data_IF_516672236992
#
_entry.id   IF_516672236992
#
_cell.length_a   1.000
_cell.length_b   1.000
_cell.length_c   1.000
_cell.angle_alpha   90.00
_cell.angle_beta   90.00
_cell.angle_gamma   90.00
#
_symmetry.space_group_name_H-M   'P 1'
#
loop_
_entity.id
_entity.type
_entity.pdbx_description
1 polymer ?
#
# COMPACT_ATOMS: atom_id res chain seq x y z
N UNK A 1 -2.97 -20.35 4.73
CA UNK A 1 -2.50 -19.22 4.04
C UNK A 1 -4.13 -18.64 3.98
N UNK A 2 -3.70 -17.00 4.27
CA UNK A 2 -5.23 -16.56 4.01
C UNK A 2 -5.14 -16.04 2.96
N UNK A 3 -6.36 -14.97 2.08
CA UNK A 3 -6.72 -14.82 1.25
C UNK A 3 -7.32 -13.61 0.55
N UNK A 4 -6.70 -12.07 0.24
CA UNK A 4 -7.18 -10.81 1.19
C UNK A 4 -7.54 -10.10 -0.62
N UNK A 5 -8.42 -9.80 -1.12
CA UNK A 5 -8.60 -8.71 -2.22
C UNK A 5 -8.37 -7.17 -2.04
N UNK A 6 -6.99 -6.97 -2.63
CA UNK A 6 -7.04 -5.77 -2.63
C UNK A 6 -7.00 -4.82 -3.74
N UNK A 7 -7.56 -3.22 -3.66
CA UNK A 7 -8.70 -2.74 -4.48
C UNK A 7 -7.90 -1.35 -4.48
N UNK A 8 -7.37 -1.12 -5.97
CA UNK A 8 -6.54 0.52 -5.72
C UNK A 8 -7.52 1.78 -6.13
N UNK A 9 -8.82 1.20 -6.88
CA UNK A 9 -9.77 2.44 -7.42
C UNK A 9 -9.35 3.22 -8.67
N UNK A 10 -7.89 2.88 -9.73
CA UNK A 10 -7.41 3.43 -10.88
C UNK A 10 -8.44 3.86 -11.45
N UNK A 11 -8.19 5.37 -11.86
CA UNK A 11 -9.29 6.26 -12.88
C UNK A 11 -8.79 5.42 -14.14
N UNK A 12 -9.83 4.95 -14.67
CA UNK A 12 -9.55 4.43 -16.28
C UNK A 12 -9.17 5.38 -17.09
N UNK A 13 -9.90 6.39 -17.46
CA UNK A 13 -9.87 7.14 -18.61
C UNK A 13 -8.68 7.96 -18.65
N UNK A 14 -7.74 7.77 -18.29
CA UNK A 14 -6.47 8.82 -18.82
C UNK A 14 -6.34 8.09 -20.13
N UNK A 15 -5.94 9.28 -20.95
CA UNK A 15 -5.93 9.22 -22.49
C UNK A 15 -4.63 8.12 -22.79
N UNK A 16 -4.52 7.76 -24.08
CA UNK A 16 -3.86 6.73 -24.50
C UNK A 16 -2.34 7.55 -24.62
N UNK A 17 -1.75 9.00 -24.91
CA UNK A 17 -0.43 9.27 -24.94
C UNK A 17 -0.60 10.05 -24.02
N UNK A 18 -1.19 9.70 -22.44
CA UNK A 18 -1.02 10.28 -21.24
C UNK A 18 0.58 10.92 -21.03
N UNK A 19 1.45 9.62 -21.17
CA UNK A 19 2.84 9.58 -20.86
C UNK A 19 3.57 10.71 -21.85
N UNK A 20 2.90 10.93 -22.98
CA UNK A 20 3.86 12.09 -23.73
C UNK A 20 3.73 13.50 -23.53
N UNK A 21 2.18 13.32 -22.87
CA UNK A 21 1.82 15.10 -22.78
C UNK A 21 2.00 15.16 -21.43
N UNK A 22 1.81 14.61 -20.30
CA UNK A 22 1.52 14.75 -18.97
C UNK A 22 2.94 13.92 -17.79
N UNK A 23 3.58 14.92 -17.28
CA UNK A 23 5.30 14.60 -16.21
C UNK A 23 4.65 13.22 -15.74
N UNK A 24 3.20 13.55 -15.30
CA UNK A 24 3.17 12.49 -13.75
C UNK A 24 1.72 12.27 -13.50
N UNK A 25 0.82 10.98 -13.11
CA UNK A 25 -0.19 11.07 -12.88
C UNK A 25 -0.34 11.09 -11.29
N UNK A 26 0.52 11.65 -10.82
CA UNK A 26 0.45 11.78 -9.33
C UNK A 26 1.18 13.53 -8.77
N UNK A 27 0.21 14.12 -8.42
CA UNK A 27 0.84 15.57 -7.52
C UNK A 27 0.57 16.26 -8.67
N UNK A 28 1.36 16.93 -10.19
CA UNK A 28 0.97 17.56 -11.13
C UNK A 28 0.04 16.92 -12.08
N UNK A 29 -1.11 16.43 -11.85
CA UNK A 29 -2.24 15.90 -12.60
C UNK A 29 -3.01 17.29 -13.14
N UNK A 30 -3.48 17.88 -14.05
CA UNK A 30 -4.34 18.57 -14.32
C UNK A 30 -5.93 18.08 -14.08
N UNK A 31 -6.67 19.17 -13.35
CA UNK A 31 -8.36 18.16 -12.89
C UNK A 31 -9.43 18.16 -14.35
N UNK A 32 -8.36 19.05 -15.54
CA UNK A 32 -9.60 18.37 -16.38
C UNK A 32 -9.59 17.05 -17.15
N UNK A 33 -8.42 16.25 -16.86
CA UNK A 33 -8.54 14.99 -17.04
C UNK A 33 -9.40 14.13 -16.19
N UNK A 34 -9.76 14.38 -15.49
CA UNK A 34 -10.96 13.84 -14.23
C UNK A 34 -12.41 14.18 -14.61
N UNK A 35 -13.35 13.19 -15.00
CA UNK A 35 -14.79 12.95 -15.64
C UNK A 35 -15.17 12.56 -14.38
N UNK A 36 -16.18 13.48 -13.34
CA UNK A 36 -17.40 13.00 -12.46
C UNK A 36 -17.84 12.07 -12.55
N UNK A 37 -18.38 12.53 -13.95
CA UNK A 37 -19.60 11.34 -14.24
C UNK A 37 -18.80 10.12 -14.45
N UNK A 38 -17.80 9.66 -15.03
CA UNK A 38 -17.27 8.09 -15.50
C UNK A 38 -16.96 7.65 -13.70
N UNK A 39 -16.33 8.58 -13.30
CA UNK A 39 -15.92 8.07 -11.79
C UNK A 39 -17.41 8.05 -10.87
N UNK A 40 -18.45 8.12 -11.40
CA UNK A 40 -19.61 7.75 -10.58
C UNK A 40 -19.69 6.50 -11.02
N UNK A 41 -19.38 6.14 -12.00
CA UNK A 41 -19.65 4.41 -12.73
C UNK A 41 -18.53 3.93 -11.84
N UNK A 42 -17.35 4.09 -11.96
CA UNK A 42 -16.11 3.46 -11.36
C UNK A 42 -15.92 2.83 -9.95
N UNK A 43 -16.93 4.21 -9.36
CA UNK A 43 -16.61 3.61 -7.86
C UNK A 43 -17.84 2.65 -7.26
N UNK A 44 -18.82 2.85 -8.32
CA UNK A 44 -20.10 1.42 -7.97
C UNK A 44 -19.07 0.39 -8.16
N UNK A 45 -18.79 0.24 -9.57
CA UNK A 45 -18.10 -0.61 -10.15
C UNK A 45 -16.90 -1.40 -9.01
N UNK A 46 -15.92 -0.65 -8.50
CA UNK A 46 -14.81 -1.19 -7.89
C UNK A 46 -15.48 -1.45 -5.98
N UNK A 47 -16.74 -1.19 -6.09
CA UNK A 47 -17.42 -1.43 -4.75
C UNK A 47 -18.25 -2.53 -4.98
N UNK A 48 -18.66 -3.07 -6.16
CA UNK A 48 -19.71 -4.41 -6.31
C UNK A 48 -18.53 -5.49 -6.71
N UNK A 49 -17.24 -5.16 -7.10
CA UNK A 49 -15.89 -5.91 -7.22
C UNK A 49 -15.17 -6.60 -5.74
N UNK A 50 -15.51 -4.94 -4.90
CA UNK A 50 -15.50 -5.71 -3.41
C UNK A 50 -16.49 -6.28 -2.88
N UNK A 51 -17.64 -6.30 -2.74
CA UNK A 51 -18.65 -6.86 -2.41
C UNK A 51 -18.74 -8.36 -3.38
N UNK A 52 -18.71 -8.61 -4.06
CA UNK A 52 -18.42 -9.94 -5.06
C UNK A 52 -17.20 -10.73 -4.13
N UNK A 53 -16.21 -9.98 -3.94
CA UNK A 53 -14.61 -10.48 -3.34
C UNK A 53 -14.86 -11.35 -1.65
N UNK A 54 -15.86 -10.29 -1.59
CA UNK A 54 -16.04 -10.70 0.02
C UNK A 54 -17.06 -12.21 -0.20
N UNK A 55 -18.63 -11.87 -1.34
CA UNK A 55 -19.07 -12.94 -1.29
C UNK A 55 -18.65 -14.32 -1.83
N UNK A 56 -17.48 -14.49 -2.76
CA UNK A 56 -16.78 -15.38 -3.03
C UNK A 56 -16.25 -15.68 -2.38
N UNK A 57 -15.86 -15.41 -0.82
CA UNK A 57 -15.19 -15.86 0.55
C UNK A 57 -13.78 -15.76 0.85
N UNK A 58 -13.31 -14.28 -0.30
CA UNK A 58 -12.11 -14.12 0.30
C UNK A 58 -12.20 -13.62 2.06
N UNK A 59 -10.97 -13.99 2.63
CA UNK A 59 -10.50 -13.37 4.03
C UNK A 59 -10.86 -12.05 4.37
N UNK A 60 -10.44 -11.36 3.61
CA UNK A 60 -10.54 -9.96 3.44
C UNK A 60 -10.49 -9.19 2.32
N UNK A 61 -11.53 -7.50 2.35
CA UNK A 61 -11.46 -7.16 1.18
C UNK A 61 -10.47 -5.54 2.14
N UNK A 62 -9.94 -5.10 0.74
CA UNK A 62 -8.44 -3.94 1.53
C UNK A 62 -9.23 -2.73 0.51
N UNK A 63 -9.04 -1.93 1.55
CA UNK A 63 -8.80 -0.42 0.83
C UNK A 63 -7.70 0.39 1.16
N UNK A 64 -7.17 1.53 0.34
CA UNK A 64 -5.99 2.13 1.15
C UNK A 64 -5.95 3.42 0.74
N UNK A 65 -5.55 4.80 1.04
CA UNK A 65 -5.37 6.33 1.04
C UNK A 65 -4.50 6.43 -0.04
N UNK A 66 -4.99 7.41 -1.15
CA UNK A 66 -3.91 8.03 -2.01
C UNK A 66 -4.80 9.87 -2.71
N UNK A 67 -3.81 10.23 -2.53
CA UNK A 67 -4.37 11.77 -3.21
C UNK A 67 -3.53 12.55 -4.28
N UNK A 68 -4.33 13.13 -5.19
CA UNK A 68 -3.58 13.70 -6.24
C UNK A 68 -3.54 13.25 -7.29
N UNK A 69 -4.11 12.40 -7.30
CA UNK A 69 -3.87 10.95 -8.28
C UNK A 69 -4.49 10.27 -9.46
N UNK A 70 -4.20 10.11 -10.54
CA UNK A 70 -5.12 8.80 -10.76
C UNK A 70 -4.42 7.59 -10.87
N UNK A 71 -3.73 7.38 -9.59
CA UNK A 71 -3.04 5.72 -9.60
C UNK A 71 -4.35 5.11 -8.86
N UNK A 72 -5.09 6.37 -7.80
CA UNK A 72 -6.23 5.54 -6.82
C UNK A 72 -7.14 6.18 -6.45
N UNK A 73 -8.64 6.39 -6.56
CA UNK A 73 -9.54 7.30 -6.12
C UNK A 73 -10.12 7.21 -4.63
N UNK A 74 -9.05 7.12 -4.20
CA UNK A 74 -9.36 7.11 -2.32
C UNK A 74 -9.09 7.58 -1.29
N UNK A 75 -9.00 8.97 -1.70
CA UNK A 75 -8.83 10.24 -0.90
C UNK A 75 -9.18 9.75 0.65
N UNK A 76 -10.10 9.25 1.07
CA UNK A 76 -10.40 8.82 1.94
C UNK A 76 -10.98 7.23 2.27
N UNK A 77 -10.22 6.08 2.01
CA UNK A 77 -10.23 4.67 2.49
C UNK A 77 -11.42 4.59 3.45
N UNK A 78 -11.74 5.11 4.33
CA UNK A 78 -12.73 5.18 5.41
C UNK A 78 -13.91 5.24 5.14
N UNK A 79 -14.09 5.81 4.04
CA UNK A 79 -15.63 6.22 3.76
C UNK A 79 -15.89 5.07 2.61
N UNK A 80 -14.91 4.22 1.80
CA UNK A 80 -15.20 3.04 1.28
C UNK A 80 -15.68 2.32 2.38
N UNK A 81 -14.30 1.91 3.31
CA UNK A 81 -14.93 0.91 4.09
C UNK A 81 -15.98 0.86 5.09
N UNK A 82 -16.53 2.41 5.36
CA UNK A 82 -17.87 2.32 6.19
C UNK A 82 -19.05 1.81 5.53
N UNK A 83 -18.95 2.05 4.39
CA UNK A 83 -19.97 1.72 3.43
C UNK A 83 -19.58 0.05 3.13
N UNK A 84 -18.92 -0.52 3.03
CA UNK A 84 -18.52 -2.14 2.52
C UNK A 84 -18.47 -2.92 4.05
N UNK A 85 -18.93 -2.00 5.52
CA UNK A 85 -18.54 -2.61 6.51
C UNK A 85 -20.16 -2.95 6.65
N UNK A 86 -21.45 -2.15 5.88
CA UNK A 86 -22.71 -2.31 6.16
C UNK A 86 -23.25 -2.91 5.04
N UNK A 87 -22.56 -3.64 4.02
CA UNK A 87 -23.25 -4.30 2.60
C UNK A 87 -22.14 -6.04 2.54
N UNK A 88 -21.41 -6.08 3.73
CA UNK A 88 -20.34 -7.18 4.07
C UNK A 88 -21.17 -7.99 5.39
N UNK A 89 -20.91 -9.22 5.66
CA UNK A 89 -20.91 -9.85 6.98
C UNK A 89 -19.93 -10.45 7.60
N UNK A 90 -19.14 -11.40 6.53
CA UNK A 90 -18.47 -11.90 7.30
C UNK A 90 -16.85 -11.61 6.90
N UNK A 91 -16.70 -10.75 5.92
CA UNK A 91 -14.87 -10.98 5.50
C UNK A 91 -14.58 -9.55 6.47
N UNK A 92 -13.37 -9.65 6.68
CA UNK A 92 -12.17 -9.02 7.21
C UNK A 92 -12.52 -7.31 6.54
N UNK A 93 -12.39 -6.30 6.93
CA UNK A 93 -12.36 -5.08 6.20
C UNK A 93 -10.90 -4.33 6.80
N UNK A 94 -10.31 -4.57 5.82
CA UNK A 94 -8.68 -4.06 6.09
C UNK A 94 -8.64 -2.68 5.13
N UNK A 95 -8.32 -1.78 6.19
CA UNK A 95 -7.46 -0.30 5.96
C UNK A 95 -6.48 -0.14 5.92
N UNK A 96 -5.65 0.16 4.66
CA UNK A 96 -4.49 -0.65 4.18
C UNK A 96 -3.98 0.69 3.30
N UNK A 97 -3.64 1.84 4.34
CA UNK A 97 -4.99 2.44 5.03
C UNK A 97 -4.77 4.16 5.07
N UNK A 98 -4.63 4.47 6.83
CA UNK A 98 -4.48 6.03 6.91
C UNK A 98 -2.90 6.35 7.16
N UNK A 99 -2.93 7.18 6.01
CA UNK A 99 -1.08 7.95 6.73
C UNK A 99 -0.91 8.72 7.65
N UNK A 100 -1.12 7.90 8.64
CA UNK A 100 -1.09 9.27 10.33
C UNK A 100 -0.82 10.09 10.28
N UNK A 101 0.19 10.47 9.56
CA UNK A 101 1.05 11.87 9.66
C UNK A 101 0.81 12.96 9.27
N UNK A 102 -0.55 12.56 8.25
CA UNK A 102 -1.33 13.45 7.81
C UNK A 102 -2.66 14.34 7.86
N UNK A 103 -2.62 13.66 9.33
CA UNK A 103 -3.88 13.78 10.27
C UNK A 103 -3.28 14.89 11.18
N UNK A 104 -4.30 15.85 11.70
CA UNK A 104 -4.35 16.62 12.67
C UNK A 104 -5.75 17.58 13.17
N UNK A 105 -6.42 16.56 14.62
CA UNK A 105 -5.68 15.59 15.44
C UNK A 105 -5.40 14.50 14.67
N UNK A 106 -4.65 13.11 15.02
CA UNK A 106 -4.63 11.88 14.54
C UNK A 106 -5.96 11.03 15.15
N UNK A 107 -6.80 11.83 16.38
CA UNK A 107 -7.42 11.03 16.80
C UNK A 107 -8.83 11.40 16.34
N UNK A 108 -8.85 11.49 15.09
CA UNK A 108 -9.91 11.36 14.01
C UNK A 108 -9.89 10.45 13.54
N UNK A 109 -8.63 9.47 13.35
CA UNK A 109 -8.85 8.36 12.65
C UNK A 109 -8.68 7.50 13.68
N UNK A 110 -8.39 7.42 14.80
CA UNK A 110 -8.90 6.62 15.90
C UNK A 110 -10.69 6.60 15.76
N UNK A 111 -11.23 7.57 15.62
CA UNK A 111 -12.74 7.54 15.77
C UNK A 111 -13.36 6.98 14.80
N UNK A 112 -13.00 7.36 13.25
CA UNK A 112 -13.23 6.70 12.31
C UNK A 112 -13.19 5.33 12.32
N UNK A 113 -11.92 4.28 12.65
CA UNK A 113 -11.47 3.32 12.62
C UNK A 113 -12.67 2.53 13.84
N UNK A 114 -12.78 3.56 14.75
CA UNK A 114 -13.61 2.54 16.10
C UNK A 114 -14.95 2.47 15.30
N UNK A 115 -15.79 3.40 14.54
CA UNK A 115 -17.10 3.63 14.19
C UNK A 115 -16.86 2.14 13.30
N UNK A 116 -16.05 2.11 12.37
CA UNK A 116 -15.61 1.11 11.29
C UNK A 116 -16.06 -0.04 11.85
N UNK A 117 -15.06 -0.25 13.24
CA UNK A 117 -15.16 -1.30 14.01
C UNK A 117 -16.39 -1.98 14.55
N UNK A 118 -17.27 -0.92 15.23
CA UNK A 118 -18.62 -1.14 15.27
C UNK A 118 -19.78 -1.26 14.50
N UNK A 119 -19.32 -1.02 13.13
CA UNK A 119 -20.72 -0.90 12.36
C UNK A 119 -20.49 -2.18 11.28
N UNK A 120 -19.23 -2.60 11.59
CA UNK A 120 -18.71 -4.09 11.11
C UNK A 120 -19.04 -5.38 11.73
N UNK A 121 -19.16 -5.18 13.49
CA UNK A 121 -19.22 -6.22 14.11
C UNK A 121 -18.26 -6.11 14.68
N UNK A 122 -16.73 -5.80 14.63
CA UNK A 122 -15.50 -6.43 14.97
C UNK A 122 -14.70 -6.93 14.05
N UNK A 123 -15.15 -6.27 12.73
CA UNK A 123 -13.90 -7.09 11.23
C UNK A 123 -13.22 -5.95 10.99
N UNK A 124 -12.45 -4.79 11.52
CA UNK A 124 -11.71 -4.09 11.24
C UNK A 124 -9.93 -5.03 11.26
N UNK A 125 -9.80 -4.81 10.44
CA UNK A 125 -8.08 -4.56 10.63
C UNK A 125 -7.38 -2.95 9.92
N UNK A 126 -6.71 -2.40 10.88
CA UNK A 126 -6.09 -1.51 11.19
C UNK A 126 -4.71 -1.00 10.19
N UNK A 127 -4.93 -0.58 9.05
CA UNK A 127 -3.70 -0.33 8.63
C UNK A 127 -2.94 0.92 8.55
N UNK A 128 -1.68 1.14 9.08
CA UNK A 128 -1.07 2.24 8.82
C UNK A 128 -0.02 2.65 8.19
N UNK A 129 0.02 3.05 7.18
CA UNK A 129 1.50 3.12 6.19
C UNK A 129 1.78 4.64 6.52
N UNK A 130 3.43 4.62 6.48
CA UNK A 130 4.36 5.80 6.76
C UNK A 130 3.53 6.77 5.91
N UNK A 131 3.55 6.40 4.21
CA UNK A 131 2.65 7.01 3.60
C UNK A 131 3.40 7.47 2.08
N UNK A 132 2.96 7.79 0.77
CA UNK A 132 4.22 7.45 0.02
C UNK A 132 4.56 9.18 -0.12
N UNK A 133 5.37 9.55 -0.43
CA UNK A 133 6.08 11.10 -0.41
C UNK A 133 4.93 12.04 -1.14
N UNK A 134 4.32 11.06 -2.38
CA UNK A 134 3.59 11.72 -3.48
C UNK A 134 2.79 12.45 -2.50
N UNK A 135 1.65 11.62 -1.64
CA UNK A 135 0.52 11.91 -0.77
C UNK A 135 1.39 12.87 0.17
N UNK A 136 1.99 12.66 1.10
CA UNK A 136 2.44 12.88 2.48
C UNK A 136 3.02 13.93 2.11
N UNK A 137 4.05 14.66 1.21
CA UNK A 137 5.01 15.74 1.00
C UNK A 137 4.41 16.69 0.27
N UNK A 138 3.99 16.10 -0.77
CA UNK A 138 3.50 16.95 -2.18
C UNK A 138 1.77 17.48 -1.66
N UNK A 139 0.84 16.24 -1.62
CA UNK A 139 -0.20 16.95 -1.61
C UNK A 139 -0.63 17.65 -0.34
N UNK A 140 -0.08 17.11 1.14
CA UNK A 140 -0.16 17.41 1.80
C UNK A 140 0.66 18.45 2.60
N UNK A 141 1.69 18.47 2.09
CA UNK A 141 3.14 19.56 2.82
C UNK A 141 4.03 19.18 3.78
N UNK A 142 3.69 17.69 3.92
CA UNK A 142 4.57 17.46 5.28
C UNK A 142 5.87 17.62 5.02
N UNK A 143 6.84 17.86 6.18
CA UNK A 143 8.37 17.94 6.15
C UNK A 143 8.82 16.21 5.68
N UNK A 144 9.67 15.77 5.01
CA UNK A 144 9.84 14.52 4.48
C UNK A 144 11.68 14.16 5.87
N UNK A 145 11.50 15.10 5.91
CA UNK A 145 12.42 14.55 7.34
C UNK A 145 12.09 14.23 8.73
N UNK A 146 10.75 14.86 8.96
CA UNK A 146 10.05 14.73 10.56
C UNK A 146 8.75 13.40 10.18
N UNK A 147 8.59 13.49 8.65
CA UNK A 147 7.45 12.02 8.59
C UNK A 147 7.68 11.22 9.64
N UNK A 148 8.47 10.76 9.89
CA UNK A 148 8.56 9.34 10.63
C UNK A 148 8.18 9.90 11.89
N UNK A 149 8.88 10.60 12.65
CA UNK A 149 8.76 10.83 13.75
C UNK A 149 7.26 11.33 14.40
N UNK A 150 6.88 12.38 13.13
CA UNK A 150 5.31 12.72 13.07
C UNK A 150 4.54 11.67 13.38
N UNK A 151 4.78 10.67 12.44
CA UNK A 151 3.62 9.23 12.15
C UNK A 151 3.99 8.02 13.31
N UNK A 152 5.15 8.26 14.25
CA UNK A 152 5.06 7.49 15.31
C UNK A 152 4.52 8.25 16.40
N UNK A 153 4.28 9.38 16.54
CA UNK A 153 4.17 10.20 17.96
C UNK A 153 2.74 10.01 16.99
N UNK A 154 2.23 9.93 16.07
CA UNK A 154 0.16 9.97 15.71
C UNK A 154 0.05 8.77 16.05
N UNK A 155 0.91 7.40 15.92
CA UNK A 155 1.01 6.16 15.89
C UNK A 155 -0.34 5.94 17.24
N UNK A 156 1.09 6.14 18.32
CA UNK A 156 0.73 6.13 19.61
C UNK A 156 -0.14 6.95 20.10
N UNK A 157 -0.68 8.05 19.52
CA UNK A 157 -1.83 8.96 20.06
C UNK A 157 -3.10 8.24 19.82
N UNK A 158 -3.09 7.33 18.78
CA UNK A 158 -3.95 6.98 18.48
C UNK A 158 -4.20 5.24 18.60
N UNK A 159 -2.75 4.47 19.08
CA UNK A 159 -3.04 3.83 19.85
C UNK A 159 -3.33 3.82 21.62
N UNK A 160 -3.02 4.88 22.27
CA UNK A 160 -3.95 5.15 23.45
C UNK A 160 -5.08 5.51 23.12
N UNK A 161 -5.83 6.41 22.29
CA UNK A 161 -6.91 6.66 22.09
C UNK A 161 -7.76 5.39 22.52
N UNK A 162 -7.72 4.39 21.48
CA UNK A 162 -8.30 3.29 21.71
C UNK A 162 -8.21 2.34 23.32
N UNK A 163 -6.79 2.09 23.88
CA UNK A 163 -6.72 1.57 24.98
C UNK A 163 -6.58 2.47 26.44
N UNK A 164 -6.45 3.28 26.47
CA UNK A 164 -6.27 4.52 27.71
C UNK A 164 -8.27 4.22 27.73
N UNK A 165 -8.52 4.14 29.41
CA UNK A 165 -9.98 4.07 29.81
C UNK A 165 -10.17 5.54 30.63
N UNK A 166 -9.30 6.12 31.01
CA UNK A 166 -9.81 7.31 31.91
C UNK A 166 -8.85 8.28 30.22
N UNK A 167 -9.89 9.37 30.16
CA UNK A 167 -9.56 10.93 29.87
C UNK A 167 -8.06 11.25 29.95
N UNK A 168 -7.38 11.54 29.16
CA UNK A 168 -5.86 11.79 29.42
C UNK A 168 -5.49 13.06 28.66
N UNK A 169 -4.31 13.94 28.78
CA UNK A 169 -3.74 14.56 28.08
C UNK A 169 -2.56 14.02 27.37
N UNK A 170 -2.58 14.43 26.10
CA UNK A 170 -1.39 14.01 25.22
C UNK A 170 -0.58 15.50 24.79
N UNK A 171 0.75 15.87 25.86
CA UNK A 171 2.03 16.81 25.02
C UNK A 171 2.82 16.32 24.18
N UNK A 172 2.55 15.75 22.65
CA UNK A 172 3.42 15.57 21.76
C UNK A 172 4.39 16.59 21.14
N UNK A 173 5.44 16.53 20.08
CA UNK A 173 6.06 17.70 19.84
C UNK A 173 5.05 18.22 18.46
N UNK A 174 4.06 16.97 17.85
CA UNK A 174 3.47 17.44 16.96
C UNK A 174 2.27 17.48 17.01
N UNK A 175 1.37 16.56 18.56
CA UNK A 175 0.07 16.59 18.48
C UNK A 175 -0.17 17.40 19.72
N UNK A 176 -1.02 17.94 20.41
CA UNK A 176 -1.07 18.56 21.79
C UNK A 176 -2.67 18.97 21.71
N UNK A 177 -3.16 17.58 22.62
CA UNK A 177 -4.47 17.79 23.11
C UNK A 177 -4.93 17.40 24.67
N UNK A 178 -5.64 18.65 25.32
CA UNK A 178 -5.85 18.55 26.78
C UNK A 178 -6.59 17.56 27.58
N UNK A 179 -7.68 16.61 26.37
CA UNK A 179 -8.55 15.58 27.04
C UNK A 179 -8.44 15.13 25.47
N UNK A 180 -8.22 13.66 25.48
CA UNK A 180 -8.24 12.39 24.59
C UNK A 180 -9.27 11.58 25.23
N UNK A 181 -10.36 11.65 24.45
CA UNK A 181 -11.47 10.25 25.05
C UNK A 181 -11.95 10.37 24.14
N UNK A 182 -12.37 9.06 22.97
CA UNK A 182 -12.88 9.24 22.11
C UNK A 182 -14.47 8.34 22.14
N UNK A 183 -15.27 8.66 21.25
CA UNK A 183 -16.60 7.75 21.59
C UNK A 183 -16.88 8.01 20.08
N UNK A 184 -17.57 6.81 19.55
CA UNK A 184 -17.36 5.20 19.93
C UNK A 184 -16.12 5.09 20.46
N UNK A 185 -16.00 3.83 20.95
CA UNK A 185 -14.61 2.87 21.14
C UNK A 185 -14.94 1.76 20.52
N UNK A 186 -13.93 0.74 19.71
CA UNK A 186 -13.70 -0.11 18.70
C UNK A 186 -14.72 -1.55 19.54
N UNK A 187 -14.82 -2.58 18.75
CA UNK A 187 -15.23 -3.71 19.55
C UNK A 187 -13.85 -4.18 20.17
N UNK A 188 -13.21 -4.44 18.88
CA UNK A 188 -12.25 -5.25 19.08
C UNK A 188 -11.12 -4.28 20.40
N UNK A 189 -10.83 -4.96 21.69
CA UNK A 189 -10.35 -3.93 22.53
C UNK A 189 -9.61 -4.85 23.75
N UNK A 190 -9.35 -5.56 22.85
CA UNK A 190 -8.09 -6.10 23.38
C UNK A 190 -6.87 -6.72 22.89
N UNK A 191 -6.04 -5.56 23.17
CA UNK A 191 -5.76 -4.72 23.27
C UNK A 191 -6.53 -3.42 22.59
N UNK A 192 -6.71 -3.84 21.29
CA UNK A 192 -6.86 -2.93 20.05
C UNK A 192 -7.65 -3.54 18.82
N UNK A 193 -8.02 -3.11 17.70
CA UNK A 193 -7.93 -3.68 16.51
C UNK A 193 -6.62 -4.34 15.67
N UNK A 194 -6.60 -5.44 15.11
CA UNK A 194 -5.33 -5.76 14.31
C UNK A 194 -4.53 -4.84 13.62
N UNK A 195 -3.18 -4.10 13.91
CA UNK A 195 -2.37 -3.04 13.15
C UNK A 195 -2.00 -4.06 12.10
N UNK A 196 -1.80 -3.40 10.84
CA UNK A 196 -0.95 -4.06 10.18
C UNK A 196 -0.27 -2.31 9.12
N UNK A 197 1.00 -2.93 9.23
CA UNK A 197 2.06 -1.67 8.36
C UNK A 197 2.22 -2.42 7.16
N UNK A 198 1.70 -1.78 6.29
CA UNK A 198 2.41 -1.41 4.62
C UNK A 198 3.94 -0.88 4.97
N UNK A 199 5.19 -1.19 3.76
CA UNK A 199 5.90 -0.74 3.75
C UNK A 199 6.27 -1.46 2.32
N UNK A 200 7.47 -0.50 2.15
CA UNK A 200 8.14 -0.66 0.80
C UNK A 200 9.66 -1.71 1.23
N UNK A 201 9.87 -1.64 2.64
CA UNK A 201 11.18 -2.68 2.60
C UNK A 201 11.99 -1.86 3.65
N UNK A 202 11.45 -0.66 3.88
CA UNK A 202 12.63 -0.19 5.34
C UNK A 202 12.98 -0.76 6.33
N UNK A 203 14.04 -1.10 6.87
CA UNK A 203 14.60 -2.10 7.80
C UNK A 203 14.14 -1.50 9.62
N UNK A 204 13.98 -0.49 9.56
CA UNK A 204 13.26 0.26 10.09
C UNK A 204 11.79 -0.31 11.11
N UNK A 205 10.98 0.48 9.40
CA UNK A 205 9.94 -0.37 9.62
C UNK A 205 9.56 -2.10 9.82
N UNK A 206 10.68 -2.55 9.36
CA UNK A 206 10.60 -4.41 9.86
C UNK A 206 10.90 -4.39 11.37
N UNK A 207 12.25 -3.92 11.79
CA UNK A 207 12.03 -3.64 13.47
C UNK A 207 10.93 -3.38 14.21
N UNK A 208 10.23 -2.21 13.89
CA UNK A 208 8.89 -1.80 14.29
C UNK A 208 7.98 -2.51 14.15
N UNK A 209 7.73 -3.58 13.47
CA UNK A 209 6.84 -4.41 13.21
C UNK A 209 6.75 -5.49 14.30
N UNK A 210 8.56 -5.81 14.74
CA UNK A 210 9.10 -7.09 15.44
C UNK A 210 8.33 -6.34 16.99
N UNK A 211 9.01 -5.34 17.23
CA UNK A 211 9.20 -4.60 18.31
C UNK A 211 7.61 -4.81 18.80
N UNK A 212 6.62 -3.92 18.05
CA UNK A 212 5.05 -4.12 18.39
C UNK A 212 4.26 -5.45 18.33
N UNK A 213 4.98 -6.48 17.37
CA UNK A 213 3.86 -7.24 17.23
C UNK A 213 3.32 -7.56 15.98
N UNK A 214 3.34 -6.29 15.04
CA UNK A 214 2.13 -6.27 14.03
C UNK A 214 2.79 -7.05 12.83
N UNK A 215 1.65 -6.76 11.78
CA UNK A 215 1.69 -7.51 10.72
C UNK A 215 2.59 -6.46 9.05
N UNK A 216 3.41 -6.82 9.16
CA UNK A 216 4.36 -6.41 8.27
C UNK A 216 3.93 -6.40 6.75
N UNK A 217 3.37 -5.97 5.71
CA UNK A 217 2.86 -5.83 4.61
C UNK A 217 3.58 -5.31 3.37
N UNK A 218 4.18 -6.28 2.60
CA UNK A 218 4.80 -6.06 1.24
C UNK A 218 4.29 -6.02 -0.06
N UNK A 219 4.44 -4.37 -0.80
CA UNK A 219 3.51 -4.21 -2.24
C UNK A 219 4.48 -4.80 -3.24
N UNK A 220 4.53 -5.63 -3.83
CA UNK A 220 5.03 -6.05 -4.91
C UNK A 220 4.77 -5.54 -6.33
N UNK A 221 5.16 -4.09 -7.04
CA UNK A 221 4.82 -3.74 -8.31
C UNK A 221 5.30 -4.91 -9.67
N UNK A 222 7.14 -5.63 -9.33
CA UNK A 222 8.15 -5.72 -9.77
C UNK A 222 8.01 -7.22 -9.82
N UNK A 223 6.57 -7.69 -9.55
CA UNK A 223 6.36 -9.10 -9.62
C UNK A 223 7.40 -10.34 -7.92
N UNK A 224 7.09 -11.45 -8.16
CA UNK A 224 7.32 -11.96 -6.53
C UNK A 224 8.91 -12.50 -7.07
N UNK A 225 9.79 -12.04 -7.96
CA UNK A 225 11.35 -12.59 -7.61
C UNK A 225 12.08 -11.30 -7.26
N UNK A 226 11.32 -9.73 -7.64
CA UNK A 226 11.93 -8.65 -6.63
C UNK A 226 11.07 -9.05 -5.16
N UNK A 227 9.94 -9.05 -5.17
CA UNK A 227 9.45 -9.53 -3.91
C UNK A 227 9.91 -10.40 -2.94
N UNK A 228 10.39 -11.54 -3.25
CA UNK A 228 11.34 -12.62 -2.61
C UNK A 228 12.70 -11.84 -1.91
N UNK A 229 13.42 -11.05 -2.61
CA UNK A 229 14.29 -10.32 -2.09
C UNK A 229 14.30 -9.38 -0.80
N UNK A 230 13.17 -9.14 -1.28
CA UNK A 230 12.71 -8.27 0.15
C UNK A 230 12.23 -8.67 1.66
N UNK A 231 11.38 -9.89 1.27
CA UNK A 231 10.78 -10.96 2.19
C UNK A 231 12.28 -11.59 2.85
N UNK A 232 13.03 -12.06 1.83
CA UNK A 232 13.84 -12.63 2.82
C UNK A 232 14.66 -11.56 3.60
N UNK A 233 15.04 -10.54 3.07
CA UNK A 233 15.35 -9.59 3.65
C UNK A 233 14.37 -9.45 5.23
N UNK A 234 13.39 -9.58 4.87
CA UNK A 234 12.34 -9.10 6.40
C UNK A 234 12.48 -10.30 7.40
N UNK A 235 12.63 -11.58 6.64
CA UNK A 235 12.87 -12.77 7.48
C UNK A 235 14.24 -12.96 8.03
N UNK A 236 15.26 -12.22 7.76
CA UNK A 236 16.30 -12.23 8.15
C UNK A 236 16.44 -11.26 9.34
N UNK A 237 15.52 -10.13 9.30
CA UNK A 237 16.01 -8.83 10.07
C UNK A 237 14.62 -9.99 11.35
N UNK A 238 13.77 -10.27 11.19
CA UNK A 238 12.67 -11.70 12.54
C UNK A 238 13.72 -12.28 13.16
N UNK A 239 14.90 -12.93 12.43
CA UNK A 239 15.31 -13.98 13.03
C UNK A 239 16.29 -13.27 13.92
N UNK A 240 17.12 -12.32 13.27
CA UNK A 240 18.20 -11.68 13.92
C UNK A 240 17.43 -10.66 15.25
N UNK A 241 16.13 -10.65 15.53
CA UNK A 241 15.41 -10.00 16.82
C UNK A 241 14.76 -10.86 17.61
N UNK A 242 15.47 -12.60 17.43
CA UNK A 242 14.42 -13.64 18.23
C UNK A 242 13.04 -14.03 17.38
N UNK A 243 12.49 -13.60 16.85
CA UNK A 243 11.48 -14.07 16.50
C UNK A 243 10.91 -14.66 15.48
N UNK A 244 9.51 -15.82 15.48
CA UNK A 244 9.76 -17.40 15.19
C UNK A 244 9.32 -16.55 12.96
N UNK A 245 9.69 -17.87 12.38
CA UNK A 245 8.57 -17.65 11.41
C UNK A 245 7.69 -18.20 10.85
N UNK A 246 6.34 -17.51 11.50
CA UNK A 246 5.11 -17.18 11.77
C UNK A 246 4.81 -16.75 10.06
N UNK A 247 4.34 -17.20 9.16
CA UNK A 247 3.58 -16.76 7.98
C UNK A 247 2.68 -15.62 8.40
N UNK A 248 2.03 -16.12 8.87
CA UNK A 248 0.75 -14.51 9.46
C UNK A 248 1.61 -13.63 9.77
N UNK A 249 2.79 -13.33 10.28
CA UNK A 249 3.65 -12.10 10.48
C UNK A 249 3.85 -11.69 9.27
N UNK A 250 4.00 -12.04 7.90
CA UNK A 250 3.28 -10.74 6.80
C UNK A 250 2.49 -11.34 6.13
N UNK A 251 2.13 -9.68 5.18
CA UNK A 251 1.47 -10.13 4.10
C UNK A 251 2.37 -9.68 2.65
N UNK A 252 1.65 -10.93 1.73
CA UNK A 252 2.95 -9.72 0.47
C UNK A 252 1.34 -10.03 -0.53
N UNK A 253 1.45 -8.42 -1.38
CA UNK A 253 0.39 -8.34 -2.01
C UNK A 253 1.19 -8.47 -3.54
N UNK A 254 0.41 -9.46 -4.34
CA UNK A 254 0.76 -9.40 -5.82
C UNK A 254 -0.16 -9.31 -6.81
N UNK A 255 -0.13 -8.34 -8.21
CA UNK A 255 -0.43 -8.77 -8.83
C UNK A 255 -0.65 -10.33 -9.66
N UNK A 256 -2.46 -10.67 -9.90
CA UNK A 256 -2.56 -11.93 -10.32
C UNK A 256 -3.58 -12.39 -11.16
N UNK A 257 -3.37 -12.69 -12.42
CA UNK A 257 -4.22 -13.06 -13.27
C UNK A 257 -4.66 -14.52 -13.67
N UNK A 258 -6.12 -14.95 -13.31
CA UNK A 258 -6.23 -16.50 -13.11
C UNK A 258 -7.14 -16.40 -14.51
N UNK A 259 -7.14 -17.52 -14.75
CA UNK A 259 -7.66 -18.28 -16.08
C UNK A 259 -7.54 -19.45 -16.35
N UNK A 260 -8.07 -20.28 -16.76
CA UNK A 260 -8.18 -21.99 -16.94
C UNK A 260 -7.09 -21.87 -18.25
N UNK A 261 -6.68 -20.92 -18.59
CA UNK A 261 -4.85 -21.07 -19.80
C UNK A 261 -4.08 -20.01 -19.39
N UNK A 262 -3.03 -20.10 -19.55
CA UNK A 262 -1.70 -19.16 -19.63
C UNK A 262 -2.48 -17.92 -20.50
N UNK A 263 -3.00 -18.48 -21.90
CA UNK A 263 -3.28 -17.98 -23.31
C UNK A 263 -4.27 -17.05 -22.77
N UNK A 264 -5.09 -17.90 -21.97
CA UNK A 264 -6.71 -16.82 -21.67
C UNK A 264 -6.20 -15.63 -21.08
N UNK A 265 -5.10 -16.21 -19.92
CA UNK A 265 -4.76 -15.08 -18.94
C UNK A 265 -4.47 -14.00 -19.54
N UNK A 266 -3.39 -14.23 -20.43
CA UNK A 266 -2.75 -12.99 -21.76
C UNK A 266 -3.60 -12.26 -22.34
N UNK A 267 -4.82 -13.04 -22.96
CA UNK A 267 -6.09 -12.02 -23.30
C UNK A 267 -6.47 -11.22 -22.68
N UNK A 268 -7.27 -11.57 -21.14
CA UNK A 268 -8.13 -10.80 -20.66
C UNK A 268 -6.68 -9.94 -20.15
N UNK A 269 -5.32 -9.83 -19.27
CA UNK A 269 -5.30 -9.18 -18.31
C UNK A 269 -3.62 -8.23 -19.04
N UNK A 270 -3.42 -8.75 -20.19
CA UNK A 270 -2.16 -7.59 -20.49
C UNK A 270 -2.77 -6.08 -20.82
N UNK A 271 -3.76 -5.71 -21.55
CA UNK A 271 -4.43 -4.53 -21.89
C UNK A 271 -4.33 -3.66 -20.29
N UNK A 272 -5.24 -4.22 -19.20
CA UNK A 272 -5.29 -3.71 -18.10
C UNK A 272 -4.01 -3.39 -18.05
N UNK A 273 -3.36 -4.71 -17.66
CA UNK A 273 -1.49 -4.48 -16.67
C UNK A 273 -0.87 -3.46 -17.69
N UNK A 274 -1.13 -3.24 -19.19
CA UNK A 274 -0.14 -2.35 -20.09
C UNK A 274 -0.58 -0.66 -19.66
N UNK A 275 -1.85 -0.76 -19.40
CA UNK A 275 -2.47 0.38 -18.90
C UNK A 275 -2.18 0.76 -17.75
N UNK A 276 -2.47 0.19 -16.55
CA UNK A 276 -1.93 0.45 -15.39
C UNK A 276 -0.22 0.97 -14.79
N UNK A 277 0.56 -0.02 -15.65
CA UNK A 277 2.11 0.07 -15.91
C UNK A 277 2.75 1.39 -16.66
N UNK A 278 2.18 1.54 -17.08
CA UNK A 278 1.99 2.53 -18.34
C UNK A 278 1.65 3.87 -18.09
N UNK A 279 0.50 4.17 -17.35
CA UNK A 279 -0.18 5.20 -17.03
C UNK A 279 -0.88 5.42 -15.71
N UNK A 280 -1.40 4.63 -14.70
CA UNK A 280 -1.28 4.28 -13.23
C UNK A 280 0.03 4.89 -12.14
N UNK A 281 1.44 4.11 -13.41
CA UNK A 281 2.17 3.99 -12.45
C UNK A 281 3.69 5.26 -12.80
N UNK A 282 2.70 6.07 -14.00
CA UNK A 282 3.86 7.18 -14.73
C UNK A 282 3.59 8.49 -13.58
N UNK A 283 4.92 8.44 -12.49
CA UNK A 283 5.28 9.17 -11.93
C UNK A 283 7.04 9.77 -12.06
N UNK A 284 6.25 11.02 -12.19
CA UNK A 284 7.70 11.83 -12.28
C UNK A 284 8.67 11.55 -10.89
N UNK A 285 9.51 11.15 -11.39
CA UNK A 285 10.81 10.44 -10.00
C UNK A 285 11.22 11.62 -8.93
N UNK A 286 10.59 13.18 -9.46
CA UNK A 286 11.04 14.41 -8.23
C UNK A 286 10.21 14.01 -7.24
N UNK A 287 9.15 13.35 -7.67
CA UNK A 287 8.07 13.09 -6.11
C UNK A 287 8.18 12.02 -5.13
N UNK A 288 8.89 10.99 -6.09
CA UNK A 288 8.90 9.58 -5.79
C UNK A 288 9.92 9.49 -4.36
N UNK A 289 11.63 10.21 -4.51
CA UNK A 289 12.05 10.41 -3.30
C UNK A 289 12.08 11.51 -2.82
N UNK A 290 11.98 12.61 -2.41
CA UNK A 290 12.20 13.87 -1.86
C UNK A 290 13.72 13.34 -0.64
N UNK A 291 14.16 14.37 -0.70
CA UNK A 291 15.24 14.57 0.15
C UNK A 291 15.03 14.38 1.97
N UNK A 292 15.81 13.58 2.75
CA UNK A 292 14.79 13.17 3.75
C UNK A 292 13.88 12.14 4.01
N UNK A 293 13.31 11.79 3.14
CA UNK A 293 12.35 10.82 3.03
C UNK A 293 13.06 9.65 3.70
N UNK A 294 13.97 9.09 2.86
CA UNK A 294 14.41 8.06 3.35
C UNK A 294 15.24 8.81 4.65
N UNK A 295 15.88 7.15 5.01
CA UNK A 295 16.83 7.29 6.09
C UNK A 295 17.96 7.02 5.62
N UNK A 296 18.89 7.37 6.08
CA UNK A 296 20.74 7.38 6.13
C UNK A 296 20.85 5.79 6.10
N UNK A 297 20.40 4.43 7.02
CA UNK A 297 20.48 3.12 6.79
C UNK A 297 19.67 2.77 5.45
N UNK A 298 18.69 3.07 5.07
CA UNK A 298 18.12 2.87 4.03
C UNK A 298 18.74 3.62 2.62
N UNK A 299 19.24 4.20 2.41
CA UNK A 299 19.78 5.33 1.27
C UNK A 299 21.19 4.54 1.24
N UNK A 300 21.72 4.08 2.15
CA UNK A 300 23.55 3.26 2.37
C UNK A 300 22.82 1.77 1.64
N UNK A 301 21.68 1.46 2.00
CA UNK A 301 21.70 -0.26 1.38
C UNK A 301 21.11 -0.40 0.07
N UNK A 302 20.44 0.97 -0.31
CA UNK A 302 20.26 1.36 -1.58
C UNK A 302 21.67 1.46 -2.57
N UNK A 303 22.34 2.40 -2.44
CA UNK A 303 23.41 2.76 -2.87
C UNK A 303 24.24 1.21 -2.99
N UNK A 304 24.32 0.59 -2.23
CA UNK A 304 25.49 -0.98 -1.81
C UNK A 304 24.52 -1.52 -3.07
N UNK A 305 23.31 -1.71 -2.77
CA UNK A 305 22.47 -2.67 -3.51
C UNK A 305 22.99 -2.20 -5.32
N UNK A 306 22.87 -0.58 -5.47
CA UNK A 306 22.89 -0.31 -6.77
C UNK A 306 24.18 -0.56 -7.08
N UNK A 307 25.28 -0.46 -6.34
CA UNK A 307 26.67 -0.70 -6.52
C UNK A 307 26.92 -2.32 -6.83
N UNK A 308 26.87 -2.93 -6.06
CA UNK A 308 26.78 -4.56 -6.57
C UNK A 308 25.82 -5.27 -7.61
N UNK A 309 24.51 -4.33 -8.22
CA UNK A 309 24.23 -4.73 -9.09
C UNK A 309 24.85 -3.95 -10.56
N UNK A 310 25.80 -3.02 -10.57
CA UNK A 310 26.54 -2.26 -11.32
C UNK A 310 27.67 -3.13 -11.42
N UNK A 311 28.48 -3.70 -10.52
CA UNK A 311 29.60 -4.44 -10.37
C UNK A 311 29.38 -5.89 -10.98
N UNK A 312 28.03 -6.49 -10.94
CA UNK A 312 27.27 -7.93 -11.42
C UNK A 312 27.45 -7.04 -12.58
N UNK A 313 27.07 -6.68 -12.98
CA UNK A 313 26.46 -6.32 -14.62
C UNK A 313 27.94 -5.89 -15.55
N UNK A 314 29.40 -5.27 -14.63
CA UNK A 314 30.72 -5.68 -15.22
C UNK A 314 30.99 -6.71 -15.30
N UNK A 315 30.58 -7.87 -14.84
CA UNK A 315 31.57 -9.59 -14.34
C UNK A 315 31.07 -10.04 -15.78
N UNK A 316 31.85 -10.62 -16.50
CA UNK A 316 31.88 -11.13 -17.81
C UNK A 316 30.96 -12.67 -17.54
N UNK A 317 31.25 -12.93 -16.30
CA UNK A 317 30.17 -14.39 -16.22
C UNK A 317 28.89 -14.16 -15.96
N UNK A 318 28.71 -12.59 -15.44
CA UNK A 318 27.04 -12.72 -15.43
C UNK A 318 26.43 -11.88 -16.52
N UNK A 319 27.11 -11.50 -17.40
CA UNK A 319 26.83 -10.50 -18.92
C UNK A 319 25.70 -12.12 -19.66
N UNK A 320 26.36 -13.55 -19.69
CA UNK A 320 25.54 -14.42 -20.14
C UNK A 320 24.40 -15.16 -19.74
N UNK A 321 23.84 -14.84 -18.49
CA UNK A 321 23.44 -15.38 -17.42
C UNK A 321 21.81 -14.48 -17.88
N UNK A 322 22.21 -12.92 -17.71
CA UNK A 322 20.54 -12.22 -18.14
C UNK A 322 20.36 -11.59 -19.70
N UNK A 323 21.44 -11.99 -20.31
CA UNK A 323 20.82 -11.98 -22.33
C UNK A 323 20.04 -13.20 -22.48
N UNK A 324 20.44 -14.36 -21.68
CA UNK A 324 19.56 -15.78 -22.08
C UNK A 324 18.12 -15.01 -21.58
N UNK A 325 17.57 -14.65 -20.44
CA UNK A 325 16.41 -14.28 -20.10
C UNK A 325 15.32 -13.17 -20.76
N UNK A 326 16.31 -12.03 -21.34
CA UNK A 326 15.31 -11.06 -22.12
C UNK A 326 15.62 -11.78 -23.85
N UNK A 327 16.28 -12.68 -23.99
CA UNK A 327 16.45 -13.33 -25.39
C UNK A 327 15.26 -14.69 -25.35
N UNK A 328 15.34 -15.33 -24.56
CA UNK A 328 14.17 -15.79 -24.41
C UNK A 328 12.55 -15.27 -24.22
N UNK A 329 12.39 -14.38 -24.02
CA UNK A 329 10.90 -13.77 -24.35
C UNK A 329 11.00 -13.28 -25.54
N UNK A 330 12.31 -12.57 -26.19
CA UNK A 330 12.03 -11.58 -27.77
C UNK A 330 11.74 -13.19 -28.69
N UNK A 331 12.43 -13.99 -28.93
CA UNK A 331 12.52 -15.11 -29.31
C UNK A 331 10.83 -16.17 -29.09
N UNK A 332 10.62 -16.63 -27.95
CA UNK A 332 9.73 -17.03 -28.09
C UNK A 332 8.18 -16.00 -28.66
N UNK A 333 8.40 -14.37 -28.38
CA UNK A 333 7.42 -13.46 -28.98
C UNK A 333 6.97 -13.80 -30.60
N UNK A 334 8.62 -14.10 -31.07
CA UNK A 334 8.41 -14.36 -32.60
C UNK A 334 7.82 -15.64 -33.20
N UNK A 335 8.04 -16.84 -32.01
CA UNK A 335 7.98 -18.18 -32.41
C UNK A 335 6.30 -18.14 -32.72
N UNK A 336 5.69 -17.50 -31.37
CA UNK A 336 4.28 -17.67 -31.18
C UNK A 336 3.57 -16.37 -31.95
N UNK A 337 4.16 -15.68 -33.08
CA UNK A 337 3.46 -14.80 -34.23
C UNK A 337 3.26 -15.47 -35.65
N UNK A 338 3.83 -16.68 -35.34
CA UNK A 338 4.54 -17.34 -36.84
C UNK A 338 3.72 -18.77 -37.21
N UNK A 339 2.29 -18.76 -36.49
CA UNK A 339 2.07 -20.05 -36.74
C UNK A 339 0.20 -19.42 -36.63
N UNK A 340 -0.11 -19.19 -37.45
CA UNK A 340 -1.60 -19.01 -38.26
C UNK A 340 -1.92 -19.37 -39.66
#
# INVERSE_FOLDING_TARGET
>A
MKLMWFHLMPYTELPDDFNKKHPSVWVDIHSSLFDPRRAHHMYNDFMDELEYAAEVGFDAICVNEHHSNGYGLMPSPNLIASSLARRTTDTALCVMGNSLALYNPPTRVAEEFAMIDCISGGRLIAGFPVGSPMDTCYAYGQNASLLRERYLEAHDLVKRAWTEKDTFAFNGRFNQQRYVNIWPRPIQNEPHPPIWIPGGGSIETWRWCAEMDYVYCYLSYYGYKAGLTTMNGFWNEMEKLGKDRNPYRAGFLQFVGVAESRQQALDLYTEPAEYFYGRCLHVDPRFALPPGYTTEATQRAGIEGMMTKAANLANPATKGAQGYEHEGHRRRRIRDRGLA
#
